data_IF_825498131292
#
_entry.id   IF_825498131292
#
_cell.length_a   1.000
_cell.length_b   1.000
_cell.length_c   1.000
_cell.angle_alpha   90.00
_cell.angle_beta   90.00
_cell.angle_gamma   90.00
#
_symmetry.space_group_name_H-M   'P 1'
#
loop_
_entity.id
_entity.type
_entity.pdbx_description
1 polymer ?
#
# COMPACT_ATOMS: atom_id res chain seq x y z
N UNK A 1 17.01 -20.36 -27.42
CA UNK A 1 17.32 -20.86 -25.41
C UNK A 1 17.29 -19.35 -25.22
N UNK A 2 16.52 -18.97 -24.46
CA UNK A 2 16.88 -17.85 -23.58
C UNK A 2 17.14 -18.15 -22.07
N UNK A 3 18.52 -18.12 -22.39
CA UNK A 3 18.88 -18.59 -20.71
C UNK A 3 18.38 -17.02 -19.22
N UNK A 4 17.65 -17.63 -18.26
CA UNK A 4 17.37 -16.62 -17.89
C UNK A 4 18.38 -16.48 -16.45
N UNK A 5 19.71 -15.58 -16.72
CA UNK A 5 20.30 -15.49 -15.00
C UNK A 5 19.75 -14.49 -13.68
N UNK A 6 19.26 -15.44 -13.34
CA UNK A 6 18.91 -14.85 -11.86
C UNK A 6 20.04 -14.57 -11.04
N UNK A 7 19.87 -12.77 -10.87
CA UNK A 7 21.13 -12.20 -9.83
C UNK A 7 20.36 -12.53 -8.39
N UNK A 8 20.90 -13.28 -7.89
CA UNK A 8 20.80 -13.08 -6.24
C UNK A 8 21.04 -12.19 -5.35
N UNK A 9 20.27 -11.20 -5.11
CA UNK A 9 21.21 -9.86 -4.14
C UNK A 9 21.30 -10.64 -3.04
N UNK A 10 22.68 -10.74 -2.69
CA UNK A 10 23.14 -10.57 -1.58
C UNK A 10 22.42 -9.80 -0.41
N UNK A 11 21.57 -10.11 0.84
CA UNK A 11 21.49 -9.23 1.84
C UNK A 11 22.34 -8.99 2.86
N UNK A 12 23.22 -8.45 2.57
CA UNK A 12 24.24 -7.86 3.38
C UNK A 12 23.63 -7.36 5.28
N UNK A 13 23.70 -8.07 5.83
CA UNK A 13 23.31 -8.24 7.37
C UNK A 13 24.24 -7.19 7.86
N UNK A 14 24.18 -5.72 8.25
CA UNK A 14 24.70 -4.19 8.83
C UNK A 14 25.26 -5.87 10.10
N UNK A 15 27.02 -5.49 10.17
CA UNK A 15 27.64 -6.02 11.38
C UNK A 15 27.20 -4.61 12.37
N UNK A 16 26.81 -4.97 13.48
CA UNK A 16 26.88 -3.46 14.49
C UNK A 16 28.83 -4.14 15.22
N UNK A 17 28.96 -3.10 14.81
CA UNK A 17 30.58 -2.88 15.56
C UNK A 17 30.41 -3.03 16.98
N UNK A 18 30.42 -3.75 17.79
CA UNK A 18 30.89 -3.64 19.30
C UNK A 18 31.50 -2.69 19.79
N UNK A 19 30.98 -1.42 20.20
CA UNK A 19 31.28 -0.50 20.57
C UNK A 19 31.79 -0.95 22.22
N UNK A 20 32.73 -0.58 22.72
CA UNK A 20 33.45 -1.13 24.32
C UNK A 20 32.43 -0.68 25.28
N UNK A 21 32.33 -1.54 25.98
CA UNK A 21 31.38 -1.56 27.29
C UNK A 21 31.73 -0.59 28.58
N UNK A 22 32.46 -0.02 28.16
CA UNK A 22 33.17 1.47 28.82
C UNK A 22 32.21 2.77 28.53
N UNK A 23 31.80 2.93 27.17
CA UNK A 23 32.04 3.79 26.50
C UNK A 23 30.60 4.59 26.68
N UNK A 24 29.55 3.73 27.79
CA UNK A 24 28.07 4.20 27.74
C UNK A 24 27.66 4.65 29.57
N UNK A 25 29.01 4.92 30.24
CA UNK A 25 28.74 5.19 31.68
C UNK A 25 28.81 6.88 32.21
N UNK A 26 27.28 7.54 32.47
CA UNK A 26 27.22 8.56 32.50
C UNK A 26 26.77 8.93 34.06
N UNK A 27 27.34 10.14 34.47
CA UNK A 27 27.01 10.42 36.32
C UNK A 27 25.61 10.79 35.79
N UNK A 28 24.76 10.15 37.08
CA UNK A 28 23.55 10.08 37.47
C UNK A 28 24.04 11.02 38.71
N UNK A 29 22.88 12.18 38.79
CA UNK A 29 22.87 13.61 39.65
C UNK A 29 21.38 13.61 40.02
N UNK A 30 21.35 13.76 41.38
CA UNK A 30 20.19 14.10 42.18
C UNK A 30 20.21 15.33 42.75
N UNK A 31 19.30 16.37 42.96
CA UNK A 31 19.11 17.66 44.02
C UNK A 31 19.44 17.56 45.37
N UNK A 32 19.96 17.91 46.37
CA UNK A 32 19.86 18.17 47.42
C UNK A 32 19.68 18.86 48.18
N UNK A 33 19.07 19.73 48.79
CA UNK A 33 19.19 21.40 49.43
C UNK A 33 19.89 22.38 48.68
N UNK A 34 19.37 22.15 47.20
CA UNK A 34 19.66 23.15 45.92
C UNK A 34 20.98 22.86 45.34
N UNK A 35 21.77 21.79 45.81
CA UNK A 35 22.91 21.41 44.74
C UNK A 35 23.04 20.17 44.63
N UNK A 36 23.96 20.22 43.28
CA UNK A 36 23.79 18.60 42.96
C UNK A 36 24.43 17.85 42.80
N UNK A 37 24.45 16.44 43.58
CA UNK A 37 25.50 15.76 44.04
C UNK A 37 25.35 14.54 43.03
N UNK A 38 26.46 13.45 42.90
CA UNK A 38 26.50 12.51 41.97
C UNK A 38 25.78 11.21 42.89
N UNK A 39 25.47 10.09 42.67
CA UNK A 39 24.72 9.30 43.11
C UNK A 39 24.69 8.04 42.26
N UNK A 40 24.66 7.01 43.03
CA UNK A 40 24.74 5.78 42.76
C UNK A 40 23.60 5.44 41.86
N UNK A 41 23.47 4.40 40.33
CA UNK A 41 22.23 3.80 39.72
C UNK A 41 21.38 3.14 40.69
N UNK A 42 21.83 2.07 41.39
CA UNK A 42 20.02 1.73 42.21
C UNK A 42 19.44 2.74 43.46
N UNK A 43 20.34 3.99 43.95
CA UNK A 43 19.67 5.30 44.51
C UNK A 43 19.15 6.29 43.48
N UNK A 44 19.53 6.34 42.35
CA UNK A 44 18.63 7.24 41.62
C UNK A 44 17.39 6.52 41.05
N UNK A 45 17.58 5.11 40.29
CA UNK A 45 16.03 4.82 40.08
C UNK A 45 15.17 4.43 41.37
N UNK A 46 15.49 4.13 42.40
CA UNK A 46 14.83 3.71 43.54
C UNK A 46 14.39 4.85 44.01
N UNK A 47 15.00 5.98 43.99
CA UNK A 47 14.75 7.71 44.56
C UNK A 47 13.61 8.30 43.52
N UNK A 48 13.58 8.23 41.99
CA UNK A 48 12.93 8.89 41.12
C UNK A 48 11.92 7.79 40.41
N UNK A 49 11.87 6.12 41.27
CA UNK A 49 11.30 5.34 40.55
C UNK A 49 11.22 5.16 39.22
N UNK A 50 12.11 5.41 38.50
CA UNK A 50 12.17 5.26 36.58
C UNK A 50 13.16 4.14 36.64
N UNK A 51 12.75 3.28 35.80
CA UNK A 51 13.22 1.92 35.07
C UNK A 51 14.61 2.72 34.04
N UNK A 52 15.51 1.72 34.07
CA UNK A 52 16.65 2.00 33.72
C UNK A 52 16.60 2.88 32.44
N UNK A 53 16.00 1.63 31.18
CA UNK A 53 15.97 1.98 30.16
C UNK A 53 15.60 3.72 29.25
N UNK A 54 14.66 4.36 30.10
CA UNK A 54 14.39 5.75 29.88
C UNK A 54 15.35 6.05 29.98
N UNK A 55 16.49 6.51 31.47
CA UNK A 55 17.68 7.31 31.80
C UNK A 55 18.56 6.71 30.86
N UNK A 56 18.76 5.63 30.35
CA UNK A 56 20.13 5.67 29.09
C UNK A 56 20.14 6.24 27.71
N UNK A 57 18.35 5.86 27.31
CA UNK A 57 17.62 6.31 26.13
C UNK A 57 17.81 8.32 26.34
N UNK A 58 17.74 8.86 27.59
CA UNK A 58 17.66 10.24 27.81
C UNK A 58 19.34 10.33 27.84
N UNK A 59 20.09 9.99 28.50
CA UNK A 59 21.23 10.42 28.30
C UNK A 59 22.45 9.92 26.69
N UNK A 60 21.64 8.85 26.20
CA UNK A 60 22.60 8.31 25.26
C UNK A 60 21.90 9.78 23.60
N UNK A 61 20.96 10.39 23.96
CA UNK A 61 20.52 10.91 22.41
C UNK A 61 20.13 12.57 22.98
N UNK A 62 20.81 12.95 24.19
CA UNK A 62 21.02 14.57 24.32
C UNK A 62 21.72 14.64 23.57
N UNK A 63 21.75 16.13 23.37
CA UNK A 63 22.20 17.17 22.74
C UNK A 63 23.56 17.77 23.52
N UNK A 64 24.66 17.60 23.27
CA UNK A 64 25.78 17.99 23.96
C UNK A 64 25.44 19.56 24.27
N UNK A 65 25.21 20.45 23.56
CA UNK A 65 24.55 21.67 23.75
C UNK A 65 23.32 21.94 24.55
N UNK A 66 22.64 22.09 24.19
CA UNK A 66 21.35 22.11 24.82
C UNK A 66 20.80 21.09 26.18
N UNK A 67 21.38 20.22 26.36
CA UNK A 67 21.56 18.81 27.20
C UNK A 67 19.58 18.43 27.11
N UNK A 68 19.22 18.36 26.01
CA UNK A 68 17.57 17.95 25.79
C UNK A 68 17.93 16.91 24.86
N UNK A 69 17.18 15.75 25.27
CA UNK A 69 17.21 14.50 24.47
C UNK A 69 17.05 15.43 22.89
N UNK A 70 17.20 14.22 22.03
CA UNK A 70 17.05 14.22 20.85
C UNK A 70 15.33 14.51 20.65
N UNK A 71 14.40 15.06 19.77
CA UNK A 71 13.28 14.96 19.09
C UNK A 71 12.35 13.77 18.84
N UNK A 72 11.59 13.27 18.98
CA UNK A 72 10.99 11.82 18.56
C UNK A 72 11.25 11.60 16.95
N UNK A 73 11.21 10.84 16.49
CA UNK A 73 11.86 10.34 14.78
C UNK A 73 10.73 9.19 15.42
N UNK A 74 9.61 8.86 15.68
CA UNK A 74 8.94 7.85 15.12
C UNK A 74 8.13 7.87 14.21
N UNK A 75 7.66 7.38 13.31
CA UNK A 75 6.64 7.71 12.19
C UNK A 75 6.79 8.49 11.11
N UNK A 76 8.65 9.27 11.29
CA UNK A 76 9.30 10.06 10.26
C UNK A 76 10.01 9.31 9.38
N UNK A 77 9.73 7.99 9.13
CA UNK A 77 10.63 7.30 7.76
C UNK A 77 10.22 7.57 6.53
N UNK A 78 10.98 8.77 6.27
CA UNK A 78 11.10 8.78 4.55
C UNK A 78 11.02 7.32 4.20
N UNK A 79 12.08 6.64 3.93
CA UNK A 79 11.78 5.29 3.29
C UNK A 79 11.31 4.42 3.90
N UNK A 80 9.98 5.03 3.93
CA UNK A 80 8.46 3.70 3.89
C UNK A 80 8.40 3.19 2.83
N UNK A 81 8.75 2.07 2.44
CA UNK A 81 8.25 1.15 0.97
C UNK A 81 7.06 1.50 0.36
N UNK A 82 7.39 3.20 -0.48
CA UNK A 82 6.63 3.73 -1.03
C UNK A 82 7.48 3.68 -2.61
N UNK A 83 6.10 2.32 -2.93
CA UNK A 83 6.61 1.77 -4.24
C UNK A 83 5.65 3.45 -5.04
N UNK A 84 6.58 3.66 -6.09
CA UNK A 84 6.38 4.86 -7.02
C UNK A 84 4.88 4.65 -7.56
N UNK A 85 4.35 5.67 -7.35
CA UNK A 85 2.84 5.77 -7.81
C UNK A 85 3.10 5.85 -9.28
N UNK A 86 2.72 5.00 -9.72
CA UNK A 86 2.79 5.05 -11.49
C UNK A 86 2.47 5.96 -11.86
N UNK A 87 2.32 6.46 -13.05
CA UNK A 87 1.72 8.05 -13.24
C UNK A 87 0.73 7.61 -14.02
N UNK A 88 -0.48 8.20 -13.21
CA UNK A 88 -1.92 8.04 -13.85
C UNK A 88 -2.67 8.99 -15.05
N UNK A 89 -1.53 9.35 -15.60
CA UNK A 89 -1.76 9.62 -17.11
C UNK A 89 -1.22 8.65 -18.04
N UNK A 90 -0.78 8.10 -17.89
CA UNK A 90 -0.12 6.86 -18.80
C UNK A 90 -1.50 6.19 -18.80
N UNK A 91 -1.94 5.91 -17.41
CA UNK A 91 -2.56 4.38 -16.96
C UNK A 91 -4.16 5.09 -18.16
N UNK A 92 -4.27 6.43 -18.36
CA UNK A 92 -5.97 6.78 -18.92
C UNK A 92 -5.61 6.93 -20.19
N UNK A 93 -4.20 7.15 -20.92
CA UNK A 93 -4.09 7.17 -22.09
C UNK A 93 -4.11 5.90 -22.76
N UNK A 94 -3.01 5.28 -22.05
CA UNK A 94 -3.69 3.34 -22.18
C UNK A 94 -5.03 2.97 -22.16
N UNK A 95 -6.17 3.43 -21.33
CA UNK A 95 -7.54 3.25 -21.21
C UNK A 95 -8.43 3.62 -22.88
N UNK A 96 -7.86 4.78 -22.98
CA UNK A 96 -8.43 5.30 -24.59
C UNK A 96 -7.84 4.68 -25.65
N UNK A 97 -6.92 3.99 -25.74
CA UNK A 97 -6.12 3.56 -27.04
C UNK A 97 -7.09 2.27 -27.12
N UNK A 98 -8.30 1.82 -26.17
CA UNK A 98 -8.96 0.59 -27.02
C UNK A 98 -10.20 0.93 -27.84
N UNK A 99 -10.58 0.51 -28.63
CA UNK A 99 -12.05 0.46 -29.53
C UNK A 99 -12.87 0.60 -28.77
N UNK A 100 -13.86 1.53 -28.24
CA UNK A 100 -15.12 1.47 -27.82
C UNK A 100 -16.56 1.21 -28.68
N UNK A 101 -17.44 0.60 -28.49
CA UNK A 101 -18.37 0.87 -28.86
C UNK A 101 -19.59 1.16 -27.86
N UNK A 102 -20.94 2.62 -29.18
CA UNK A 102 -21.53 3.65 -28.46
C UNK A 102 -22.77 2.36 -27.72
N UNK A 103 -23.24 2.57 -26.85
CA UNK A 103 -24.60 2.03 -26.56
C UNK A 103 -25.52 2.11 -27.55
N UNK A 104 -25.79 1.25 -28.07
CA UNK A 104 -26.78 1.34 -29.66
C UNK A 104 -27.88 1.66 -29.45
N UNK A 105 -28.82 2.22 -30.40
CA UNK A 105 -29.86 2.78 -30.78
C UNK A 105 -31.03 2.51 -30.09
N UNK A 106 -31.55 1.52 -29.13
CA UNK A 106 -32.31 0.95 -28.16
C UNK A 106 -31.97 1.59 -26.86
N UNK A 107 -31.20 1.99 -26.36
CA UNK A 107 -30.52 3.24 -24.97
C UNK A 107 -30.39 4.33 -25.17
N UNK A 108 -31.31 5.35 -25.79
CA UNK A 108 -30.75 6.80 -26.23
C UNK A 108 -30.75 7.28 -24.99
N UNK A 109 -31.27 7.02 -23.69
CA UNK A 109 -30.92 7.69 -22.32
C UNK A 109 -29.58 7.52 -21.41
N UNK A 110 -28.80 6.56 -21.82
CA UNK A 110 -27.37 6.07 -21.55
C UNK A 110 -26.38 6.23 -22.17
N UNK A 111 -25.63 7.36 -22.01
CA UNK A 111 -24.18 7.76 -22.57
C UNK A 111 -23.04 6.86 -22.19
N UNK A 112 -23.39 5.32 -22.29
CA UNK A 112 -22.45 4.14 -21.96
C UNK A 112 -21.78 3.97 -22.78
N UNK A 113 -20.50 3.55 -23.00
CA UNK A 113 -19.13 3.17 -24.13
C UNK A 113 -19.30 1.87 -23.16
N UNK A 114 -19.43 0.85 -24.19
CA UNK A 114 -18.80 -0.61 -24.15
C UNK A 114 -17.64 -0.92 -24.86
N UNK A 115 -16.57 -1.45 -24.18
CA UNK A 115 -15.41 -2.65 -24.62
C UNK A 115 -15.81 -3.93 -24.98
N UNK A 116 -15.15 -4.45 -26.15
CA UNK A 116 -15.64 -6.12 -26.38
C UNK A 116 -16.10 -7.25 -25.73
N UNK A 117 -15.81 -7.74 -25.25
CA UNK A 117 -16.67 -9.10 -24.45
C UNK A 117 -15.25 -9.91 -24.18
N UNK A 118 -14.39 -9.50 -24.72
CA UNK A 118 -13.22 -10.55 -24.80
C UNK A 118 -12.12 -9.52 -23.66
N UNK A 119 -12.79 -8.48 -23.39
CA UNK A 119 -11.49 -7.54 -22.31
C UNK A 119 -11.86 -7.47 -21.11
N UNK A 120 -11.20 -7.74 -20.08
CA UNK A 120 -11.82 -7.55 -18.66
C UNK A 120 -10.98 -6.37 -18.44
N UNK A 121 -11.15 -5.63 -16.59
CA UNK A 121 -10.10 -4.87 -16.58
C UNK A 121 -8.83 -5.40 -15.86
N UNK A 122 -8.83 -6.82 -15.74
CA UNK A 122 -7.47 -7.81 -15.53
C UNK A 122 -6.77 -7.72 -16.73
N UNK A 123 -7.41 -8.18 -17.81
CA UNK A 123 -6.82 -8.12 -19.03
C UNK A 123 -6.66 -7.03 -19.63
N UNK A 124 -7.00 -6.15 -19.46
CA UNK A 124 -5.88 -4.68 -19.71
C UNK A 124 -5.44 -4.45 -19.49
N UNK A 125 -5.22 -4.30 -18.18
CA UNK A 125 -4.10 -4.53 -17.25
C UNK A 125 -2.89 -5.07 -17.60
N UNK A 126 -2.91 -6.49 -18.08
CA UNK A 126 -2.38 -7.30 -18.06
C UNK A 126 -1.34 -7.01 -19.44
N UNK A 127 -2.78 -6.17 -20.24
CA UNK A 127 -1.84 -5.77 -21.79
C UNK A 127 -0.99 -4.34 -21.78
N UNK A 128 -1.06 -3.61 -20.26
CA UNK A 128 -0.54 -2.69 -20.38
C UNK A 128 1.17 -2.60 -19.53
N UNK A 129 0.91 -3.83 -18.85
CA UNK A 129 2.37 -4.32 -18.44
C UNK A 129 3.27 -4.83 -19.46
N UNK A 130 2.53 -6.04 -20.70
CA UNK A 130 2.81 -6.68 -21.41
C UNK A 130 4.14 -5.01 -22.52
N UNK A 131 2.86 -4.37 -23.18
CA UNK A 131 3.10 -2.96 -23.61
C UNK A 131 4.39 -2.10 -22.74
N UNK A 132 4.32 -2.08 -21.90
CA UNK A 132 5.00 -1.38 -20.62
C UNK A 132 6.26 -2.29 -20.94
N UNK A 133 7.03 -3.35 -21.11
CA UNK A 133 8.07 -4.01 -21.35
C UNK A 133 9.10 -3.69 -22.27
N UNK A 134 7.74 -2.96 -23.58
CA UNK A 134 8.67 -2.26 -24.48
C UNK A 134 9.10 -1.08 -24.51
N UNK A 135 7.93 -0.02 -23.94
CA UNK A 135 8.24 1.37 -23.77
C UNK A 135 8.48 1.53 -21.81
N UNK A 136 8.65 2.78 -21.48
CA UNK A 136 9.30 2.48 -20.15
C UNK A 136 7.89 3.09 -19.20
N UNK A 137 6.91 2.53 -19.80
CA UNK A 137 5.71 2.35 -18.78
C UNK A 137 6.17 2.07 -17.18
N UNK A 138 6.41 2.83 -16.31
CA UNK A 138 6.59 2.77 -15.17
C UNK A 138 5.86 1.91 -14.03
N UNK A 139 6.04 0.53 -13.71
CA UNK A 139 5.15 -0.44 -12.51
C UNK A 139 3.66 0.70 -11.99
N UNK A 140 3.27 0.59 -12.60
CA UNK A 140 1.28 0.90 -12.08
C UNK A 140 1.12 -0.10 -11.61
N UNK A 141 0.58 0.01 -9.99
CA UNK A 141 0.04 -0.60 -8.87
C UNK A 141 -1.77 -1.11 -9.93
N UNK A 142 -1.92 -2.47 -9.71
CA UNK A 142 -2.94 -2.88 -10.36
C UNK A 142 -4.61 -1.90 -9.81
N UNK A 143 -4.68 -1.71 -8.44
CA UNK A 143 -5.51 -0.74 -7.50
C UNK A 143 -5.49 0.54 -8.25
N UNK A 144 -4.68 0.82 -8.27
CA UNK A 144 -4.77 2.24 -9.06
C UNK A 144 -5.29 2.35 -10.29
N UNK A 145 -4.76 1.43 -11.30
CA UNK A 145 -5.71 1.22 -12.13
C UNK A 145 -7.16 0.67 -12.48
N UNK A 146 -7.26 0.05 -11.36
CA UNK A 146 -9.09 -0.20 -10.92
C UNK A 146 -9.78 0.54 -10.72
N UNK A 147 -9.03 1.99 -10.00
CA UNK A 147 -10.04 3.08 -9.51
C UNK A 147 -10.04 3.81 -10.45
N UNK A 148 -9.01 3.83 -11.21
CA UNK A 148 -9.11 5.34 -12.51
C UNK A 148 -9.98 4.62 -13.45
N UNK A 149 -10.06 3.70 -13.59
CA UNK A 149 -11.51 2.43 -15.00
C UNK A 149 -12.60 2.60 -14.13
N UNK A 150 -12.19 3.15 -13.04
CA UNK A 150 -13.75 3.02 -12.06
C UNK A 150 -14.38 4.23 -12.49
N UNK A 151 -13.17 4.93 -11.80
CA UNK A 151 -14.10 6.31 -11.41
C UNK A 151 -14.14 7.51 -12.12
N UNK A 152 -13.28 7.02 -13.23
CA UNK A 152 -12.73 8.20 -14.41
C UNK A 152 -13.61 8.04 -15.56
N UNK A 153 -14.02 6.48 -15.70
CA UNK A 153 -14.36 6.13 -17.12
C UNK A 153 -16.07 5.20 -16.83
N UNK A 154 -16.80 5.70 -18.20
CA UNK A 154 -18.08 5.46 -17.72
C UNK A 154 -17.88 4.34 -19.19
N UNK A 155 -17.10 3.51 -18.41
CA UNK A 155 -17.19 1.98 -19.74
C UNK A 155 -17.72 0.79 -19.21
N UNK A 156 -18.45 -0.02 -20.31
CA UNK A 156 -18.74 -1.15 -19.85
C UNK A 156 -18.11 -2.60 -20.45
N UNK A 157 -18.41 -3.77 -20.33
CA UNK A 157 -18.28 -4.73 -21.11
C UNK A 157 -18.99 -5.54 -21.64
N UNK A 158 -18.73 -5.70 -23.00
CA UNK A 158 -20.37 -6.18 -23.70
C UNK A 158 -20.83 -7.53 -23.73
N UNK A 159 -21.95 -7.84 -23.51
CA UNK A 159 -21.92 -9.52 -23.24
C UNK A 159 -22.26 -9.57 -24.32
N UNK A 160 -21.69 -11.32 -25.19
CA UNK A 160 -22.11 -11.96 -26.01
C UNK A 160 -23.41 -12.06 -26.04
N UNK A 161 -24.16 -11.68 -27.45
CA UNK A 161 -25.50 -12.02 -27.46
C UNK A 161 -25.31 -12.95 -28.89
N UNK A 162 -24.86 -13.85 -28.90
CA UNK A 162 -25.03 -14.88 -29.80
C UNK A 162 -25.99 -15.40 -28.71
N UNK A 163 -27.15 -16.48 -29.75
CA UNK A 163 -27.52 -17.62 -29.30
C UNK A 163 -27.07 -18.49 -28.11
N UNK A 164 -27.77 -18.38 -26.94
CA UNK A 164 -27.15 -19.14 -26.16
C UNK A 164 -28.26 -20.03 -25.96
N UNK A 165 -27.13 -21.48 -26.04
CA UNK A 165 -27.69 -22.75 -25.51
C UNK A 165 -28.64 -23.38 -24.73
N UNK A 166 -29.67 -24.42 -24.41
CA UNK A 166 -30.57 -23.95 -23.12
C UNK A 166 -29.54 -24.22 -21.99
N UNK A 167 -28.29 -25.05 -22.23
CA UNK A 167 -27.60 -25.15 -21.11
C UNK A 167 -27.08 -23.79 -20.91
N UNK A 168 -26.39 -22.81 -21.18
CA UNK A 168 -26.39 -21.23 -21.06
C UNK A 168 -27.40 -20.69 -20.10
N UNK A 169 -28.76 -20.75 -20.80
CA UNK A 169 -29.86 -20.25 -20.18
C UNK A 169 -30.32 -20.94 -18.82
N UNK A 170 -30.00 -21.71 -18.56
CA UNK A 170 -30.28 -22.71 -16.96
C UNK A 170 -29.48 -22.20 -16.08
N UNK A 171 -28.16 -22.57 -16.75
CA UNK A 171 -27.03 -21.85 -16.02
C UNK A 171 -27.04 -20.11 -15.49
N UNK A 172 -27.48 -19.34 -16.30
CA UNK A 172 -27.80 -18.05 -15.65
C UNK A 172 -29.11 -18.12 -14.77
N UNK A 173 -30.28 -18.63 -14.85
CA UNK A 173 -31.50 -18.27 -13.79
C UNK A 173 -30.71 -19.01 -12.39
N UNK A 174 -29.48 -19.91 -12.30
CA UNK A 174 -29.15 -20.48 -11.19
C UNK A 174 -28.35 -19.59 -10.37
N UNK A 175 -27.48 -19.13 -11.46
CA UNK A 175 -26.58 -17.82 -10.73
C UNK A 175 -26.88 -16.58 -10.18
N UNK A 176 -28.21 -16.27 -10.47
CA UNK A 176 -29.19 -14.98 -9.94
C UNK A 176 -29.55 -15.54 -8.15
N UNK A 177 -28.89 -14.85 -7.37
CA UNK A 177 -29.39 -15.03 -6.02
C UNK A 177 -30.74 -14.77 -5.74
N UNK A 178 -31.10 -16.02 -5.32
CA UNK A 178 -32.79 -16.04 -4.95
C UNK A 178 -33.13 -14.92 -3.97
N UNK A 179 -33.39 -14.05 -3.99
CA UNK A 179 -34.45 -12.80 -3.54
C UNK A 179 -35.47 -13.29 -3.50
N UNK A 180 -35.86 -14.43 -1.96
CA UNK A 180 -37.16 -14.54 -1.71
C UNK A 180 -37.70 -13.18 -1.24
N UNK A 181 -38.51 -12.78 -1.93
CA UNK A 181 -39.59 -11.69 -1.30
C UNK A 181 -40.82 -12.73 -0.99
N UNK A 182 -40.63 -12.68 0.42
CA UNK A 182 -42.07 -13.27 1.30
C UNK A 182 -42.80 -12.24 1.42
N UNK A 183 -44.10 -12.74 0.16
CA UNK A 183 -44.80 -11.97 0.39
C UNK A 183 -45.97 -12.56 1.45
N UNK A 184 -45.90 -11.69 2.64
CA UNK A 184 -46.67 -12.03 3.94
C UNK A 184 -47.52 -11.29 3.52
N UNK A 185 -48.93 -12.30 3.29
CA UNK A 185 -50.24 -11.72 3.35
C UNK A 185 -50.80 -12.00 4.51
N UNK A 186 -50.97 -10.76 4.95
CA UNK A 186 -52.16 -10.59 6.27
C UNK A 186 -53.59 -11.03 5.68
N UNK A 187 -54.52 -12.33 5.79
CA UNK A 187 -55.65 -11.78 6.51
C UNK A 187 -55.98 -12.62 7.48
#
# INVERSE_FOLDING_TARGET
>A
MIEWKMKMRQIMRRKKEKLSRQEGSFPLNTFYCGEKIQVCKSFYLGTFSISQKPVYIAHSTKNVETNTPTLDQRGKNENSRRVSKGDPVLVREHIKSFPVVESHYCRAHTKREYLGSHLSIWKIYELTIQQGCTEKITSVRKSMYYRIFVTEFNLGFHSSKSDRCDLCEKLKVVKKPQTLTNDIKYE
#
